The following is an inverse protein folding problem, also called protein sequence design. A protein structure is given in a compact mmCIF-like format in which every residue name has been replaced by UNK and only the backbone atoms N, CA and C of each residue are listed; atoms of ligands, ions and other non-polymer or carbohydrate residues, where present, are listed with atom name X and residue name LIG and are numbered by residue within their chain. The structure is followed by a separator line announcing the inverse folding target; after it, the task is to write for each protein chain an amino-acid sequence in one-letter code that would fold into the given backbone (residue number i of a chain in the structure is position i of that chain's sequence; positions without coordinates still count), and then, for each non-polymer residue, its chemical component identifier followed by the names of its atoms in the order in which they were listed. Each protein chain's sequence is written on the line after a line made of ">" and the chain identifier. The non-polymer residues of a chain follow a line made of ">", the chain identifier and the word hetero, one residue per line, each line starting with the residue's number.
data_IF_519531360505
#
_entry.id   IF_519531360505
#
_cell.length_a   1.000
_cell.length_b   1.000
_cell.length_c   1.000
_cell.angle_alpha   90.00
_cell.angle_beta   90.00
_cell.angle_gamma   90.00
#
_symmetry.space_group_name_H-M   'P 1'
#
loop_
_entity.id
_entity.type
_entity.pdbx_description
1 polymer ?
#
# COMPACT_ATOMS: atom_id res chain seq x y z
N UNK A 1 27.72 14.42 20.89
CA UNK A 1 26.33 15.55 19.73
C UNK A 1 26.68 15.02 18.37
N UNK A 2 25.19 13.73 18.20
CA UNK A 2 25.02 13.35 16.90
C UNK A 2 23.73 14.02 15.77
N UNK A 3 24.39 15.18 15.26
CA UNK A 3 23.64 15.69 14.87
C UNK A 3 23.20 15.28 13.24
N UNK A 4 21.88 14.26 13.12
CA UNK A 4 21.77 14.02 11.73
C UNK A 4 20.59 12.90 11.45
N UNK A 5 19.38 13.21 12.15
CA UNK A 5 18.26 12.56 11.45
C UNK A 5 17.95 11.19 10.65
N UNK A 6 17.19 10.69 12.02
CA UNK A 6 16.20 9.88 10.79
C UNK A 6 15.78 10.24 8.88
N UNK A 7 16.57 9.98 8.57
CA UNK A 7 16.75 10.77 6.52
C UNK A 7 15.34 11.05 6.19
N UNK A 8 15.20 12.28 5.64
CA UNK A 8 14.05 12.35 5.11
C UNK A 8 14.00 11.45 3.76
N UNK A 9 12.67 10.25 4.02
CA UNK A 9 12.67 9.58 2.33
C UNK A 9 13.62 8.84 1.73
N UNK A 10 13.90 7.57 1.78
CA UNK A 10 14.12 6.31 0.75
C UNK A 10 14.50 7.49 -0.53
N UNK A 11 15.80 7.65 -1.34
CA UNK A 11 15.86 8.13 -1.93
C UNK A 11 14.95 7.48 -2.97
N UNK A 12 13.88 8.29 -3.49
CA UNK A 12 12.99 7.82 -4.65
C UNK A 12 13.24 7.78 -5.74
N UNK A 13 13.80 6.06 -5.93
CA UNK A 13 14.42 5.42 -7.06
C UNK A 13 12.96 5.83 -8.08
N UNK A 14 13.65 7.10 -9.27
CA UNK A 14 12.50 7.27 -10.05
C UNK A 14 12.92 6.23 -10.90
N UNK A 15 12.26 5.21 -11.60
CA UNK A 15 12.44 3.71 -12.25
C UNK A 15 12.20 4.55 -13.90
N UNK A 16 13.08 3.85 -14.63
CA UNK A 16 13.55 3.89 -16.25
C UNK A 16 13.15 3.22 -16.70
N UNK A 17 12.89 3.30 -18.37
CA UNK A 17 12.15 2.14 -19.33
C UNK A 17 12.58 0.89 -18.93
N UNK A 18 13.80 0.62 -18.50
CA UNK A 18 14.44 -0.56 -18.20
C UNK A 18 14.04 -1.03 -16.94
N UNK A 19 13.60 -0.10 -15.94
CA UNK A 19 13.22 -0.98 -14.67
C UNK A 19 11.75 -1.53 -14.70
N UNK A 20 10.85 -1.29 -15.80
CA UNK A 20 9.72 -1.52 -15.60
C UNK A 20 9.42 -3.41 -15.93
N UNK A 21 10.76 -3.34 -17.02
CA UNK A 21 10.43 -5.24 -17.57
C UNK A 21 11.29 -5.69 -15.88
N UNK A 22 12.16 -5.22 -15.24
CA UNK A 22 12.29 -5.49 -14.00
C UNK A 22 10.81 -5.85 -13.03
N UNK A 23 10.17 -5.05 -12.87
CA UNK A 23 9.17 -4.89 -12.17
C UNK A 23 8.48 -6.34 -13.03
N UNK A 24 8.24 -6.45 -13.75
CA UNK A 24 7.34 -7.99 -13.99
C UNK A 24 8.29 -9.24 -13.99
N UNK A 25 9.42 -9.01 -14.64
CA UNK A 25 10.09 -10.11 -14.14
C UNK A 25 10.70 -10.40 -12.74
N UNK A 26 11.17 -9.83 -12.37
CA UNK A 26 12.14 -9.36 -10.92
C UNK A 26 10.87 -9.68 -9.36
N UNK A 27 9.60 -9.31 -9.32
CA UNK A 27 8.56 -8.64 -8.62
C UNK A 27 7.35 -9.94 -8.95
N UNK A 28 7.20 -10.30 -10.18
CA UNK A 28 6.46 -10.95 -10.44
C UNK A 28 4.85 -10.47 -10.84
N UNK A 29 4.72 -9.57 -11.20
CA UNK A 29 3.75 -8.88 -11.40
C UNK A 29 3.57 -9.31 -12.98
N UNK A 30 2.18 -9.44 -13.05
CA UNK A 30 1.43 -10.23 -14.16
C UNK A 30 1.57 -8.96 -15.35
N UNK A 31 1.59 -9.57 -16.55
CA UNK A 31 1.80 -8.66 -17.88
C UNK A 31 0.66 -8.24 -17.74
N UNK A 32 -0.63 -8.44 -17.19
CA UNK A 32 -2.01 -8.07 -17.77
C UNK A 32 -2.26 -6.98 -16.73
N UNK A 33 -1.23 -6.19 -16.01
CA UNK A 33 -1.13 -5.19 -15.11
C UNK A 33 -0.20 -4.10 -15.76
N UNK A 34 -1.26 -3.23 -16.35
CA UNK A 34 -0.37 -1.86 -16.82
C UNK A 34 0.27 -0.97 -16.08
N UNK A 35 1.75 -0.85 -16.33
CA UNK A 35 2.48 -0.14 -15.41
C UNK A 35 3.32 0.86 -16.14
N UNK A 36 3.37 2.32 -15.86
CA UNK A 36 3.62 3.44 -16.65
C UNK A 36 4.31 3.88 -15.92
N UNK A 37 5.06 4.43 -16.28
CA UNK A 37 6.29 5.97 -15.36
C UNK A 37 5.70 7.10 -15.24
N UNK A 38 5.47 7.80 -14.53
CA UNK A 38 4.91 9.14 -14.30
C UNK A 38 5.78 10.14 -15.18
N UNK A 39 4.43 10.95 -15.97
CA UNK A 39 5.39 12.06 -16.90
C UNK A 39 5.49 13.15 -15.75
N UNK A 40 6.26 14.16 -16.22
CA UNK A 40 7.46 14.99 -15.24
C UNK A 40 7.06 16.08 -13.77
N UNK A 41 5.30 15.94 -14.29
CA UNK A 41 3.79 16.70 -13.38
C UNK A 41 3.15 15.48 -12.74
N UNK A 42 3.38 14.67 -12.94
CA UNK A 42 2.75 13.51 -12.47
C UNK A 42 3.57 12.71 -10.69
N UNK A 43 2.75 12.77 -10.15
CA UNK A 43 3.11 12.32 -8.49
C UNK A 43 2.37 11.21 -8.27
N UNK A 44 3.00 10.37 -7.40
CA UNK A 44 2.38 9.27 -6.68
C UNK A 44 0.99 9.74 -5.66
N UNK A 45 0.95 10.88 -5.99
CA UNK A 45 -0.34 11.98 -4.96
C UNK A 45 -1.07 11.86 -6.06
N UNK A 46 -1.13 12.32 -7.08
CA UNK A 46 -1.39 13.29 -8.28
C UNK A 46 -2.05 12.64 -9.18
N UNK A 47 -1.98 11.09 -9.29
CA UNK A 47 -2.46 9.88 -10.37
C UNK A 47 -3.60 10.11 -11.18
N UNK A 48 -3.46 10.09 -12.65
CA UNK A 48 -4.79 10.24 -13.35
C UNK A 48 -5.70 9.49 -13.34
N UNK A 49 -7.07 9.67 -13.54
CA UNK A 49 -8.09 8.96 -12.97
C UNK A 49 -7.98 7.47 -13.42
N UNK A 50 -8.39 6.68 -12.79
CA UNK A 50 -7.83 4.82 -13.50
C UNK A 50 -7.03 4.13 -13.02
N UNK A 51 -5.81 4.93 -12.59
CA UNK A 51 -4.22 4.08 -12.16
C UNK A 51 -4.06 4.79 -10.58
N UNK A 52 -3.55 3.61 -9.90
CA UNK A 52 -2.92 3.97 -8.69
C UNK A 52 -1.50 4.50 -9.05
N UNK A 53 -0.90 5.57 -7.73
CA UNK A 53 0.46 5.55 -7.68
C UNK A 53 0.92 4.32 -6.87
N UNK A 54 2.61 4.05 -7.11
CA UNK A 54 3.33 3.12 -6.00
C UNK A 54 4.53 3.25 -6.14
N UNK A 55 5.34 4.02 -5.09
CA UNK A 55 6.47 4.06 -4.54
C UNK A 55 7.13 2.52 -5.06
N UNK A 56 8.67 2.26 -5.85
CA UNK A 56 9.12 1.21 -5.98
C UNK A 56 9.62 0.33 -4.61
N UNK A 57 9.46 1.15 -3.45
CA UNK A 57 10.02 0.30 -2.22
C UNK A 57 8.96 -0.45 -1.80
N UNK A 58 7.23 -0.14 -2.25
CA UNK A 58 6.13 -1.16 -2.29
C UNK A 58 6.68 -2.78 -2.89
N UNK A 59 6.57 -2.60 -4.18
CA UNK A 59 7.51 -3.94 -4.60
C UNK A 59 8.65 -4.68 -3.70
N UNK A 60 9.62 -3.87 -3.62
CA UNK A 60 11.18 -4.49 -3.19
C UNK A 60 10.80 -4.93 -1.55
N UNK A 61 10.40 -3.93 -0.91
CA UNK A 61 10.35 -4.07 0.75
C UNK A 61 9.32 -4.52 1.23
N UNK A 62 7.76 -3.90 0.14
CA UNK A 62 6.49 -4.18 0.62
C UNK A 62 6.05 -5.71 0.09
N UNK A 63 6.74 -6.15 -1.02
CA UNK A 63 5.97 -7.33 -1.58
C UNK A 63 5.11 -7.24 -2.36
N UNK A 64 4.70 -5.91 -2.78
CA UNK A 64 3.56 -5.58 -3.49
C UNK A 64 3.25 -6.59 -4.23
N UNK A 65 2.33 -6.82 -4.47
CA UNK A 65 1.70 -7.47 -6.34
C UNK A 65 0.73 -7.53 -6.18
N UNK A 66 0.10 -7.90 -7.53
CA UNK A 66 -1.21 -7.89 -8.01
C UNK A 66 -1.59 -8.90 -8.71
N UNK A 67 -3.27 -9.02 -8.73
CA UNK A 67 -4.04 -7.91 -8.60
C UNK A 67 -4.47 -7.68 -7.31
N UNK A 68 -4.49 -6.02 -7.12
CA UNK A 68 -4.97 -5.61 -5.97
C UNK A 68 -6.08 -6.29 -5.12
N UNK A 69 -6.48 -6.82 -3.65
CA UNK A 69 -7.81 -6.96 -3.17
C UNK A 69 -8.25 -6.00 -3.60
N UNK A 70 -9.48 -6.24 -3.71
CA UNK A 70 -10.41 -5.20 -3.14
C UNK A 70 -11.05 -4.79 -2.27
N UNK A 71 -10.81 -5.62 -1.33
CA UNK A 71 -10.97 -5.19 0.36
C UNK A 71 -10.12 -4.12 0.93
N UNK A 72 -8.45 -4.01 0.32
CA UNK A 72 -7.48 -3.63 0.71
C UNK A 72 -7.61 -1.96 0.47
N UNK A 73 -8.71 -1.93 -1.26
CA UNK A 73 -8.89 -0.23 -1.72
C UNK A 73 -10.42 0.14 -1.09
N UNK A 74 -11.26 -0.83 -0.44
CA UNK A 74 -11.81 -0.14 0.41
C UNK A 74 -11.66 0.35 2.09
N UNK A 75 -10.74 -0.50 2.12
CA UNK A 75 -9.85 -0.20 3.38
C UNK A 75 -9.43 0.97 3.42
N UNK A 76 -8.64 1.05 2.57
CA UNK A 76 -7.59 2.71 2.53
C UNK A 76 -8.69 3.63 1.99
N UNK A 77 -9.54 3.79 1.72
CA UNK A 77 -11.11 4.46 0.77
C UNK A 77 -11.37 5.19 2.42
N UNK A 78 -11.86 3.83 3.50
CA UNK A 78 -12.45 3.87 4.68
C UNK A 78 -11.57 4.74 5.59
N UNK A 79 -10.47 4.58 5.60
CA UNK A 79 -9.38 5.92 6.86
C UNK A 79 -8.92 6.69 5.49
N UNK A 80 -9.44 6.92 4.47
CA UNK A 80 -9.11 8.13 4.23
C UNK A 80 -7.66 8.24 3.62
N UNK A 81 -7.13 7.16 3.25
CA UNK A 81 -5.96 7.04 3.05
C UNK A 81 -5.46 6.58 2.00
N UNK A 82 -4.65 7.64 0.86
CA UNK A 82 -3.90 7.52 -0.69
C UNK A 82 -3.19 6.15 -0.51
N UNK A 83 -3.46 5.24 -1.90
CA UNK A 83 -2.49 4.18 -1.75
C UNK A 83 -0.95 4.15 -1.63
N UNK A 84 -0.28 5.12 -2.03
CA UNK A 84 1.51 5.71 -1.72
C UNK A 84 1.55 6.73 -0.58
N UNK A 85 0.39 6.58 0.63
CA UNK A 85 0.97 6.89 1.60
C UNK A 85 0.98 5.36 2.82
N UNK A 86 0.52 4.44 2.16
CA UNK A 86 0.73 3.42 2.97
C UNK A 86 2.02 2.63 2.94
N UNK A 87 2.79 2.41 4.56
CA UNK A 87 3.66 1.94 4.42
C UNK A 87 3.98 0.34 3.82
N UNK A 88 5.09 0.10 3.81
CA UNK A 88 5.29 -1.05 2.99
C UNK A 88 4.91 -2.47 3.42
N UNK A 89 4.87 -1.71 5.27
CA UNK A 89 4.73 -2.85 6.26
C UNK A 89 2.93 -3.05 6.81
N UNK A 90 2.64 -1.94 7.01
CA UNK A 90 0.83 -1.98 6.95
C UNK A 90 0.61 -2.79 5.55
N UNK A 91 0.88 -2.83 4.16
CA UNK A 91 0.41 -3.64 3.65
C UNK A 91 0.71 -5.11 3.62
N UNK A 92 1.82 -5.32 4.21
CA UNK A 92 2.27 -7.11 4.36
C UNK A 92 1.77 -7.51 5.80
N UNK A 93 1.27 -6.40 6.57
CA UNK A 93 0.62 -7.25 7.64
C UNK A 93 -0.71 -7.24 7.61
N UNK A 94 -1.89 -5.96 6.95
CA UNK A 94 -3.31 -6.35 6.60
C UNK A 94 -3.42 -7.09 5.65
N UNK A 95 -2.66 -7.32 4.48
CA UNK A 95 -2.86 -8.72 3.37
C UNK A 95 -2.58 -9.80 4.16
N UNK A 96 -1.67 -10.30 5.09
CA UNK A 96 -1.35 -11.68 5.73
C UNK A 96 -2.28 -11.75 6.33
N UNK A 97 -2.90 -10.75 7.17
CA UNK A 97 -3.82 -10.89 8.42
C UNK A 97 -5.74 -11.25 7.51
N UNK A 98 -5.73 -10.55 6.12
CA UNK A 98 -6.75 -10.79 5.53
C UNK A 98 -6.61 -12.13 5.04
N UNK A 99 -5.63 -12.80 4.32
CA UNK A 99 -5.41 -14.19 3.96
C UNK A 99 -5.71 -15.17 4.93
N UNK A 100 -4.99 -14.71 5.79
CA UNK A 100 -5.35 -15.76 7.29
C UNK A 100 -6.50 -16.27 7.95
N UNK A 101 -7.56 -14.92 7.78
CA UNK A 101 -8.98 -15.08 8.19
C UNK A 101 -9.56 -15.50 6.98
N UNK A 102 -9.27 -15.34 6.05
CA UNK A 102 -9.54 -16.36 4.65
C UNK A 102 -10.08 -17.63 4.88
N UNK A 103 -8.44 -17.90 5.42
CA UNK A 103 -8.08 -20.02 5.79
C UNK A 103 -8.67 -20.49 6.67
N UNK A 104 -9.09 -19.56 7.47
CA UNK A 104 -9.59 -19.68 9.05
C UNK A 104 -11.04 -19.53 8.69
N UNK A 105 -11.70 -19.66 7.49
CA UNK A 105 -13.12 -19.30 7.47
C UNK A 105 -14.03 -18.37 8.29
N UNK A 106 -12.83 -16.94 8.38
CA UNK A 106 -13.30 -15.71 9.48
C UNK A 106 -13.89 -15.42 8.58
N UNK A 107 -14.57 -13.89 9.14
CA UNK A 107 -15.20 -12.93 8.53
C UNK A 107 -14.32 -11.56 8.74
N UNK A 108 -13.59 -11.26 7.65
CA UNK A 108 -12.26 -10.10 7.77
C UNK A 108 -12.86 -9.12 7.30
N UNK A 109 -14.12 -8.09 6.98
CA UNK A 109 -13.96 -7.17 6.34
C UNK A 109 -14.37 -5.93 6.93
N UNK A 110 -14.89 -5.18 6.25
CA UNK A 110 -15.10 -3.44 7.06
C UNK A 110 -16.18 -3.46 8.02
N UNK A 111 -16.98 -4.23 8.13
CA UNK A 111 -17.68 -4.00 9.35
C UNK A 111 -17.09 -4.41 10.85
N UNK A 112 -15.80 -5.73 10.68
CA UNK A 112 -14.82 -5.96 11.82
C UNK A 112 -14.23 -4.75 12.23
N UNK A 113 -13.22 -4.16 10.90
CA UNK A 113 -12.60 -3.15 10.76
C UNK A 113 -12.91 -2.28 11.64
N UNK A 114 -14.20 -1.32 11.97
CA UNK A 114 -15.01 -0.49 11.73
C UNK A 114 -15.51 -0.89 13.28
N UNK A 115 -16.00 -2.10 14.03
CA UNK A 115 -15.76 -2.39 15.25
C UNK A 115 -14.38 -1.75 16.32
N UNK A 116 -13.19 -2.60 15.87
CA UNK A 116 -11.84 -2.51 15.82
C UNK A 116 -11.85 -0.87 16.19
N UNK A 117 -12.24 -0.42 15.08
CA UNK A 117 -11.70 1.33 15.26
C UNK A 117 -12.45 1.82 16.68
N UNK A 118 -13.87 1.67 16.17
CA UNK A 118 -14.79 2.01 17.24
C UNK A 118 -14.18 1.33 18.84
N UNK A 119 -14.26 0.20 19.40
CA UNK A 119 -13.66 -0.18 20.16
C UNK A 119 -12.00 0.63 21.08
N UNK A 120 -11.46 1.57 19.72
CA UNK A 120 -10.21 1.83 20.51
C UNK A 120 -10.76 3.30 20.82
N UNK A 121 -11.67 3.48 20.06
CA UNK A 121 -12.53 5.20 20.84
C UNK A 121 -12.97 5.37 21.90
N UNK A 122 -13.60 3.94 21.88
CA UNK A 122 -14.65 4.41 23.71
C UNK A 122 -13.67 3.79 25.07
N UNK A 123 -12.46 3.65 24.79
CA UNK A 123 -11.07 3.64 25.61
C UNK A 123 -10.57 5.08 26.21
N UNK A 124 -10.70 6.28 25.03
CA UNK A 124 -10.53 7.56 25.25
C UNK A 124 -11.31 8.12 25.81
N UNK A 125 -12.93 7.85 26.45
CA UNK A 125 -13.41 8.84 26.67
C UNK A 125 -14.10 8.24 28.32
N UNK A 126 -12.80 7.56 29.03
CA UNK A 126 -13.07 7.37 30.58
C UNK A 126 -11.67 7.88 31.26
N UNK A 127 -11.03 8.87 30.92
CA UNK A 127 -10.30 9.73 31.13
C UNK A 127 -10.28 10.95 31.56
#
# INVERSE_FOLDING_TARGET
>A
MAAGKFGPHHKTMILNGENIDAIYELWGVSYDVEIELPEDDETPENVRPGYCGAYASHFEAGGLSFPLPRFLLEVLAEIKMAFTQMAANFFRYFLGCWVRAQEECLEFGLGELRQLFAIKRTTASLA
#
